data_IF_889952947393
#
_entry.id   IF_889952947393
#
_cell.length_a   1.000
_cell.length_b   1.000
_cell.length_c   1.000
_cell.angle_alpha   90.00
_cell.angle_beta   90.00
_cell.angle_gamma   90.00
#
_symmetry.space_group_name_H-M   'P 1'
#
loop_
_entity.id
_entity.type
_entity.pdbx_description
1 polymer ?
#
# COMPACT_ATOMS: atom_id res chain seq x y z
N UNK A 1 -1.82 -4.77 -8.46
CA UNK A 1 -2.61 -5.79 -8.44
C UNK A 1 -1.14 -6.20 -7.42
N UNK A 2 -0.79 -5.75 -5.71
CA UNK A 2 0.04 -6.44 -4.93
C UNK A 2 0.05 -7.99 -5.11
N UNK A 3 0.77 -8.86 -5.50
CA UNK A 3 1.19 -9.93 -5.70
C UNK A 3 2.06 -10.30 -4.34
N UNK A 4 1.94 -10.81 -3.43
CA UNK A 4 2.63 -11.62 -2.44
C UNK A 4 3.42 -12.82 -3.24
N UNK A 5 4.69 -13.07 -3.03
CA UNK A 5 5.14 -14.11 -4.19
C UNK A 5 4.78 -15.47 -3.83
N UNK A 6 4.01 -16.17 -4.28
CA UNK A 6 3.32 -17.45 -3.85
C UNK A 6 4.18 -18.54 -4.10
N UNK A 7 4.97 -19.34 -3.65
CA UNK A 7 5.74 -20.85 -3.63
C UNK A 7 5.48 -21.50 -2.61
N UNK A 8 4.54 -22.08 -3.48
CA UNK A 8 3.77 -23.74 -2.98
C UNK A 8 3.47 -24.44 -3.60
N UNK A 9 3.62 -25.71 -3.85
CA UNK A 9 3.39 -26.93 -3.92
C UNK A 9 4.17 -27.54 -5.03
N UNK A 10 4.20 -29.24 -4.44
CA UNK A 10 5.36 -30.27 -5.24
C UNK A 10 4.05 -30.98 -6.25
N UNK A 11 4.57 -30.74 -7.43
CA UNK A 11 4.11 -31.31 -8.47
C UNK A 11 4.94 -30.60 -10.03
N UNK A 12 5.74 -31.54 -10.45
CA UNK A 12 6.84 -31.84 -11.15
C UNK A 12 6.68 -30.74 -12.56
N UNK A 13 7.85 -29.77 -12.38
CA UNK A 13 7.88 -29.24 -13.27
C UNK A 13 6.78 -28.25 -14.29
N UNK A 14 6.00 -27.80 -13.70
CA UNK A 14 5.47 -26.53 -14.61
C UNK A 14 5.89 -25.01 -13.87
N UNK A 15 7.22 -24.78 -14.17
CA UNK A 15 7.53 -23.07 -13.32
C UNK A 15 6.60 -22.20 -14.41
N UNK A 16 5.51 -21.54 -13.33
CA UNK A 16 4.27 -20.41 -14.67
C UNK A 16 5.15 -18.95 -14.12
N UNK A 17 5.47 -18.14 -14.80
CA UNK A 17 6.08 -16.44 -14.62
C UNK A 17 4.74 -15.53 -15.25
N UNK A 18 4.75 -14.94 -14.12
CA UNK A 18 3.99 -13.20 -14.43
C UNK A 18 4.71 -12.14 -14.14
N UNK A 19 4.57 -11.14 -14.90
CA UNK A 19 5.18 -9.61 -14.87
C UNK A 19 4.47 -9.20 -14.07
N UNK A 20 4.75 -8.21 -13.28
CA UNK A 20 3.84 -7.05 -12.79
C UNK A 20 4.57 -5.80 -12.68
N UNK A 21 4.05 -4.25 -12.72
CA UNK A 21 5.15 -2.87 -12.25
C UNK A 21 5.41 -3.37 -11.45
N UNK A 22 4.93 -3.85 -10.33
CA UNK A 22 6.00 -4.67 -8.88
C UNK A 22 5.41 -5.73 -8.31
N UNK A 23 6.77 -6.68 -8.15
CA UNK A 23 7.11 -7.68 -7.23
C UNK A 23 7.68 -7.55 -6.00
N UNK A 24 7.13 -7.88 -4.85
CA UNK A 24 7.36 -7.03 -3.49
C UNK A 24 7.64 -8.33 -2.73
N UNK A 25 9.09 -8.68 -2.66
CA UNK A 25 9.64 -9.97 -1.72
C UNK A 25 9.72 -9.30 0.10
N UNK A 26 8.62 -9.66 0.73
CA UNK A 26 8.46 -9.16 1.69
C UNK A 26 8.15 -10.13 2.80
N UNK A 27 9.05 -11.61 2.50
CA UNK A 27 8.90 -12.93 3.34
C UNK A 27 9.46 -12.71 4.88
N UNK A 28 11.22 -12.80 4.16
CA UNK A 28 11.93 -12.56 5.29
C UNK A 28 12.91 -11.30 5.52
N UNK A 29 12.93 -11.20 6.48
CA UNK A 29 13.32 -9.26 6.95
C UNK A 29 14.81 -9.05 6.85
N UNK A 30 15.30 -10.46 6.97
CA UNK A 30 16.96 -10.68 6.87
C UNK A 30 17.67 -10.99 5.10
N UNK A 31 16.39 -10.95 4.06
CA UNK A 31 17.11 -10.63 2.99
C UNK A 31 17.16 -9.67 2.26
N UNK A 32 18.43 -9.45 1.45
CA UNK A 32 19.02 -8.17 0.74
C UNK A 32 17.86 -7.86 -0.36
N UNK A 33 16.82 -8.48 -0.88
CA UNK A 33 15.71 -8.08 -1.24
C UNK A 33 14.52 -7.46 -0.71
N UNK A 34 13.90 -7.86 0.70
CA UNK A 34 13.26 -7.70 1.71
C UNK A 34 12.69 -5.86 1.13
N UNK A 35 11.54 -6.05 0.48
CA UNK A 35 10.42 -4.73 0.91
C UNK A 35 9.64 -5.15 1.83
N UNK A 36 9.87 -3.91 2.26
CA UNK A 36 9.37 -2.95 3.82
C UNK A 36 7.81 -1.88 3.36
N UNK A 37 7.19 -2.13 4.36
CA UNK A 37 5.75 -1.11 4.60
C UNK A 37 6.38 0.46 3.87
N UNK A 38 7.02 0.61 4.16
CA UNK A 38 8.21 1.85 3.49
C UNK A 38 8.20 2.06 1.67
N UNK A 39 8.86 0.97 1.45
CA UNK A 39 9.20 0.62 -0.01
C UNK A 39 7.97 0.69 -0.88
N UNK A 40 6.93 -0.24 -0.20
CA UNK A 40 5.41 -0.19 -1.27
C UNK A 40 4.92 0.73 -1.24
N UNK A 41 4.83 1.62 -0.35
CA UNK A 41 4.08 3.53 0.64
C UNK A 41 4.77 4.18 -0.66
N UNK A 42 6.48 4.06 -0.84
CA UNK A 42 7.39 4.84 -1.48
C UNK A 42 6.60 4.70 -3.37
N UNK A 43 6.78 3.29 -3.65
CA UNK A 43 6.20 2.92 -4.74
C UNK A 43 5.05 2.71 -5.43
N UNK A 44 4.06 2.67 -4.12
CA UNK A 44 2.61 2.95 -4.76
C UNK A 44 1.80 4.62 -4.34
N UNK A 45 2.28 4.30 -2.92
CA UNK A 45 1.15 5.57 -2.14
C UNK A 45 2.07 6.68 -2.21
N UNK A 46 2.87 6.93 -2.62
CA UNK A 46 3.32 8.65 -2.73
C UNK A 46 2.82 9.05 -4.26
N UNK A 47 2.80 8.59 -5.42
CA UNK A 47 2.11 8.56 -6.60
C UNK A 47 0.89 9.10 -6.45
N UNK A 48 0.27 7.89 -5.86
CA UNK A 48 -1.60 7.87 -5.59
C UNK A 48 -1.98 9.06 -5.01
N UNK A 49 -1.13 9.59 -3.59
CA UNK A 49 -0.93 10.79 -3.20
C UNK A 49 -1.13 12.33 -4.03
N UNK A 50 -0.42 11.90 -5.23
CA UNK A 50 0.58 13.00 -6.23
C UNK A 50 -0.84 13.29 -6.93
N UNK A 51 -1.34 12.31 -7.64
CA UNK A 51 -3.04 11.96 -8.46
C UNK A 51 -3.64 12.60 -7.72
N UNK A 52 -4.03 12.46 -6.54
CA UNK A 52 -5.24 13.18 -5.77
C UNK A 52 -5.10 14.51 -5.73
N UNK A 53 -4.06 14.84 -5.53
CA UNK A 53 -3.57 16.42 -5.39
C UNK A 53 -4.10 17.10 -6.48
N UNK A 54 -3.37 16.69 -7.69
CA UNK A 54 -4.01 16.74 -8.64
C UNK A 54 -5.47 16.65 -9.17
N UNK A 55 -6.79 16.44 -8.34
CA UNK A 55 -7.53 16.56 -8.61
C UNK A 55 -8.26 14.83 -9.47
N UNK A 56 -7.26 14.01 -9.35
CA UNK A 56 -7.77 12.89 -9.86
C UNK A 56 -8.56 11.80 -8.48
N UNK A 57 -9.45 11.09 -9.16
CA UNK A 57 -10.08 10.55 -8.13
C UNK A 57 -8.82 8.54 -8.59
N UNK A 58 -8.24 8.34 -7.29
CA UNK A 58 -7.22 7.38 -6.80
C UNK A 58 -7.93 6.30 -6.58
N UNK A 59 -7.84 4.70 -6.46
CA UNK A 59 -8.21 3.59 -6.17
C UNK A 59 -7.16 2.43 -5.88
N UNK A 60 -6.53 1.78 -4.49
CA UNK A 60 -6.05 1.21 -3.99
C UNK A 60 -6.98 0.32 -3.59
N UNK A 61 -6.40 -1.24 -3.91
CA UNK A 61 -7.14 -2.63 -3.75
C UNK A 61 -6.46 -3.20 -3.14
N UNK A 62 -6.11 -4.31 -2.02
CA UNK A 62 -5.51 -5.48 -1.84
C UNK A 62 -6.24 -6.57 -2.27
N UNK A 63 -5.95 -7.76 -2.74
CA UNK A 63 -6.38 -9.16 -3.32
C UNK A 63 -5.76 -9.92 -3.13
N UNK A 64 -6.73 -11.29 -2.24
CA UNK A 64 -5.53 -12.24 -2.37
C UNK A 64 -6.49 -12.91 -1.12
N UNK A 65 -5.83 -14.45 -0.85
CA UNK A 65 -6.47 -15.82 -0.20
C UNK A 65 -6.78 -15.04 1.28
N UNK A 66 -7.64 -15.53 2.37
CA UNK A 66 -7.22 -15.05 3.76
C UNK A 66 -5.77 -15.29 4.08
N UNK A 67 -5.54 -14.75 5.01
CA UNK A 67 -4.08 -14.92 5.74
C UNK A 67 -2.92 -13.96 4.73
N UNK A 68 -3.38 -14.19 3.40
CA UNK A 68 -2.29 -13.30 2.46
C UNK A 68 -1.21 -12.30 2.23
N UNK A 69 -1.78 -11.51 4.17
CA UNK A 69 -0.87 -10.11 4.18
C UNK A 69 -2.08 -8.69 3.25
N UNK A 70 -3.37 -9.27 3.24
CA UNK A 70 -4.31 -7.99 2.68
C UNK A 70 -4.51 -6.67 3.72
N UNK A 71 -4.71 -7.08 4.87
CA UNK A 71 -5.12 -5.78 5.70
C UNK A 71 -3.55 -5.61 6.22
N UNK A 72 -2.81 -6.29 6.55
CA UNK A 72 -1.46 -5.51 6.73
C UNK A 72 -0.52 -5.06 5.81
N UNK A 73 -1.18 -4.89 4.15
CA UNK A 73 -0.69 -4.13 3.58
C UNK A 73 -1.15 -2.94 3.81
N UNK A 74 -3.00 -2.95 3.73
CA UNK A 74 -3.55 -1.47 4.01
C UNK A 74 -3.16 -1.03 4.82
N UNK A 75 -3.31 -1.74 5.82
CA UNK A 75 -3.19 -0.78 7.48
C UNK A 75 -1.54 -0.91 8.43
N UNK A 76 -1.42 -2.45 7.93
CA UNK A 76 0.10 -2.47 8.86
C UNK A 76 -0.59 -3.30 10.02
N UNK A 77 0.69 -3.28 10.85
CA UNK A 77 0.33 -3.69 12.34
C UNK A 77 0.44 -2.77 13.19
N UNK A 78 -0.68 -2.93 13.93
CA UNK A 78 -1.42 -1.78 15.40
C UNK A 78 -0.30 -1.53 16.13
N UNK A 79 0.14 -0.11 16.58
CA UNK A 79 1.07 0.02 17.48
C UNK A 79 2.55 0.28 17.46
N UNK A 80 3.21 -0.04 16.01
CA UNK A 80 4.41 -0.08 15.16
C UNK A 80 4.18 0.59 14.39
N UNK A 81 5.09 1.99 14.32
CA UNK A 81 5.10 2.81 13.14
C UNK A 81 6.05 2.32 12.16
N UNK A 82 7.18 1.33 12.17
CA UNK A 82 7.79 0.71 11.04
C UNK A 82 6.94 0.24 10.00
N UNK A 83 5.82 -0.74 11.08
CA UNK A 83 4.69 -1.56 9.80
C UNK A 83 3.65 -1.30 9.71
N UNK A 84 3.84 0.12 9.77
CA UNK A 84 2.28 0.77 9.84
C UNK A 84 1.99 0.67 7.90
N UNK A 85 1.06 0.87 7.58
CA UNK A 85 0.41 0.02 5.92
C UNK A 85 0.34 1.26 5.38
N UNK A 86 -0.36 1.15 3.69
CA UNK A 86 -0.91 2.60 2.79
C UNK A 86 -1.40 3.12 3.87
N UNK A 87 -2.32 2.94 4.48
CA UNK A 87 -3.36 3.80 4.66
C UNK A 87 -2.79 4.53 5.94
N UNK A 88 -2.49 4.46 7.00
CA UNK A 88 -2.36 5.07 7.95
C UNK A 88 -1.32 6.26 7.23
N UNK A 89 -0.03 5.96 6.44
CA UNK A 89 1.19 6.47 5.54
C UNK A 89 0.30 7.64 4.72
N UNK A 90 -0.61 7.22 3.92
CA UNK A 90 -1.62 8.31 2.88
C UNK A 90 -1.91 9.21 4.18
N UNK A 91 -2.78 8.53 5.04
CA UNK A 91 -3.18 10.03 5.86
C UNK A 91 -2.23 10.80 6.22
N UNK A 92 -1.19 10.43 6.94
CA UNK A 92 -0.20 11.22 7.67
C UNK A 92 0.68 12.40 6.42
N UNK A 93 1.06 11.42 5.17
CA UNK A 93 1.73 12.68 4.44
C UNK A 93 0.64 13.58 3.89
N UNK A 94 -0.53 13.44 3.44
CA UNK A 94 -2.01 14.22 2.99
C UNK A 94 -1.88 15.15 3.88
N UNK A 95 -2.05 15.04 5.05
CA UNK A 95 -1.96 16.39 6.07
C UNK A 95 -0.53 16.95 6.15
N UNK A 96 0.85 15.96 6.14
CA UNK A 96 1.81 16.76 6.18
C UNK A 96 1.75 17.51 4.74
N UNK A 97 1.25 17.64 3.48
CA UNK A 97 1.33 18.53 2.46
C UNK A 97 0.36 19.13 2.50
N UNK A 98 -1.03 19.38 3.37
CA UNK A 98 -1.32 20.61 3.16
C UNK A 98 -1.30 21.59 4.48
N UNK A 99 -0.43 20.94 5.73
CA UNK A 99 0.40 21.60 6.74
C UNK A 99 1.50 22.68 5.99
N UNK A 100 2.89 22.06 4.85
CA UNK A 100 3.43 22.42 4.74
C UNK A 100 3.53 23.93 3.25
N UNK A 101 1.72 23.62 2.92
CA UNK A 101 1.35 24.29 2.04
C UNK A 101 1.42 25.74 2.26
N UNK A 102 1.90 26.92 1.60
CA UNK A 102 2.11 28.36 2.03
C UNK A 102 1.36 29.12 1.29
N UNK A 103 0.43 28.32 0.38
CA UNK A 103 -0.31 29.35 0.04
C UNK A 103 -1.82 29.66 0.72
N UNK A 104 -1.63 30.75 0.75
CA UNK A 104 -3.38 31.42 1.30
C UNK A 104 -4.60 31.34 0.73
N UNK A 105 -4.27 31.39 -0.40
CA UNK A 105 -5.53 31.45 -1.45
C UNK A 105 -6.13 29.69 -1.43
N UNK A 106 -5.28 29.14 -0.88
CA UNK A 106 -6.05 27.53 -1.33
C UNK A 106 -6.30 27.04 -0.26
N UNK A 107 -7.80 26.24 -0.26
CA UNK A 107 -8.51 25.82 1.16
C UNK A 107 -8.36 24.42 0.86
N UNK A 108 -7.82 23.48 1.96
CA UNK A 108 -8.41 22.24 1.85
C UNK A 108 -9.72 21.77 2.68
N UNK A 109 -10.45 20.59 1.72
CA UNK A 109 -11.72 19.95 3.05
C UNK A 109 -11.14 19.04 2.44
N UNK A 110 -11.00 18.06 3.83
CA UNK A 110 -10.83 16.88 4.24
C UNK A 110 -12.07 16.27 4.61
N UNK A 111 -12.68 14.73 3.71
CA UNK A 111 -13.81 14.08 4.37
C UNK A 111 -13.25 13.00 4.42
N UNK A 112 -13.72 11.95 5.07
CA UNK A 112 -13.22 10.25 5.20
C UNK A 112 -14.54 9.65 5.16
N UNK A 113 -15.04 8.14 4.77
CA UNK A 113 -15.60 7.26 5.13
C UNK A 113 -15.08 6.39 5.60
N UNK A 114 -15.34 5.17 6.05
CA UNK A 114 -15.19 3.98 6.72
C UNK A 114 -16.76 2.48 6.52
N UNK A 115 -16.19 1.97 5.30
CA UNK A 115 -17.50 1.58 5.55
C UNK A 115 -17.12 -0.34 5.24
N UNK A 116 -18.18 -1.41 5.58
CA UNK A 116 -17.63 -2.59 5.42
C UNK A 116 -18.67 -3.37 5.39
N UNK A 117 -18.69 -4.25 4.56
CA UNK A 117 -19.94 -4.94 3.30
C UNK A 117 -19.40 -6.55 3.72
N UNK A 118 -20.78 -7.00 4.69
CA UNK A 118 -20.66 -8.34 5.03
C UNK A 118 -21.65 -8.80 4.23
N UNK A 119 -22.59 -9.99 4.07
CA UNK A 119 -23.31 -10.66 3.59
C UNK A 119 -23.33 -11.95 4.49
#
# INVERSE_FOLDING_TARGET
LIILAITGGNAPDRTHSFNFDYSYWSFNKNDSNFASQQQVYQDLGVEMLDHAFEGYNVCIFAYGQTGSGKSYTMMGKPNDENEMGIIPRLCNHLFQKIHDNLDLNLKYSVEVSYMEIYC
#
